data_IF_163647063988
#
_entry.id   IF_163647063988
#
_cell.length_a   1.000
_cell.length_b   1.000
_cell.length_c   1.000
_cell.angle_alpha   90.00
_cell.angle_beta   90.00
_cell.angle_gamma   90.00
#
_symmetry.space_group_name_H-M   'P 1'
#
loop_
_entity.id
_entity.type
_entity.pdbx_description
1 polymer ?
#
# COMPACT_ATOMS: atom_id res chain seq x y z
N UNK A 1 -3.10 -18.29 -16.91
CA UNK A 1 -2.63 -18.05 -15.83
C UNK A 1 -2.95 -16.81 -15.53
N UNK A 2 -3.07 -16.27 -14.89
CA UNK A 2 -3.44 -14.58 -14.13
C UNK A 2 -2.30 -15.22 -13.17
N UNK A 3 -1.09 -14.37 -13.01
CA UNK A 3 -0.10 -13.84 -12.36
C UNK A 3 -1.01 -12.70 -10.86
N UNK A 4 -1.93 -12.92 -10.23
CA UNK A 4 -2.55 -12.06 -9.95
C UNK A 4 -1.76 -11.66 -8.12
N UNK A 5 -0.80 -10.94 -8.60
CA UNK A 5 -0.04 -10.62 -6.82
C UNK A 5 -0.29 -8.88 -6.76
N UNK A 6 -0.80 -9.38 -5.44
CA UNK A 6 -1.34 -8.16 -4.50
C UNK A 6 -0.64 -7.60 -3.21
N UNK A 7 0.22 -6.70 -3.58
CA UNK A 7 1.38 -5.62 -2.80
C UNK A 7 0.65 -5.46 -1.43
N UNK A 8 0.82 -5.64 -0.16
CA UNK A 8 0.64 -5.16 1.19
C UNK A 8 1.56 -4.08 1.26
N UNK A 9 0.86 -2.56 1.01
CA UNK A 9 1.42 -1.13 1.47
C UNK A 9 1.17 -0.73 3.05
N UNK A 10 1.98 -0.35 3.66
CA UNK A 10 2.01 -0.09 5.04
C UNK A 10 2.45 1.75 4.81
N UNK A 11 1.71 2.61 5.75
CA UNK A 11 2.28 4.27 6.02
C UNK A 11 2.00 3.85 7.56
N UNK A 12 3.18 4.38 8.40
CA UNK A 12 2.76 4.43 9.77
C UNK A 12 1.96 5.83 10.05
N UNK A 13 2.09 6.59 9.35
CA UNK A 13 1.33 8.18 9.68
C UNK A 13 -0.18 8.18 9.08
N UNK A 14 -0.57 7.23 8.11
CA UNK A 14 -1.91 7.16 7.78
C UNK A 14 -2.75 7.58 9.30
N UNK A 15 -3.79 7.89 8.72
CA UNK A 15 -5.01 7.80 10.03
C UNK A 15 -4.71 8.63 11.23
N UNK A 16 -3.51 9.82 10.91
CA UNK A 16 -4.06 10.83 12.40
C UNK A 16 -2.47 10.03 13.18
N UNK A 17 -1.52 9.28 12.56
CA UNK A 17 0.05 8.72 13.13
C UNK A 17 -0.49 7.39 13.90
N UNK A 18 -1.49 7.06 13.15
CA UNK A 18 -2.16 5.52 14.02
C UNK A 18 -1.46 4.69 12.90
N UNK A 19 -1.58 4.34 11.97
CA UNK A 19 -0.78 3.83 11.20
C UNK A 19 -2.03 3.39 10.08
N UNK A 20 -1.62 2.68 8.51
CA UNK A 20 -2.51 2.23 7.71
C UNK A 20 -2.08 0.98 7.07
N UNK A 21 -2.89 0.00 6.64
CA UNK A 21 -2.28 -0.84 5.72
C UNK A 21 -3.00 -1.20 4.48
N UNK A 22 -2.78 -0.74 2.96
CA UNK A 22 -3.79 -1.70 2.23
C UNK A 22 -3.13 -2.72 0.90
N UNK A 23 -4.51 -2.77 0.42
CA UNK A 23 -3.91 -3.73 -0.85
C UNK A 23 -3.62 -3.14 -2.17
N UNK A 24 -2.94 -3.22 -2.99
CA UNK A 24 -2.66 -2.67 -4.54
C UNK A 24 -2.50 -3.60 -5.43
N UNK A 25 -2.79 -3.80 -6.50
CA UNK A 25 -2.17 -4.23 -7.76
C UNK A 25 -0.99 -4.14 -8.50
N UNK A 26 -0.30 -2.60 -7.50
CA UNK A 26 0.82 -2.27 -8.35
C UNK A 26 1.92 -1.93 -6.86
N UNK A 27 2.88 -1.72 -7.08
CA UNK A 27 4.32 -1.61 -6.23
C UNK A 27 4.23 0.07 -5.96
N UNK A 28 3.66 0.63 -7.21
CA UNK A 28 3.67 2.13 -6.62
C UNK A 28 2.71 2.45 -5.21
N UNK A 29 3.60 3.40 -4.19
CA UNK A 29 2.85 3.67 -3.23
C UNK A 29 2.20 5.04 -3.38
N UNK A 30 0.88 4.75 -3.47
CA UNK A 30 -0.50 5.83 -3.26
C UNK A 30 -0.85 6.01 -2.02
N UNK A 31 -0.88 6.38 -1.17
CA UNK A 31 -1.30 6.65 -0.09
C UNK A 31 -3.28 7.24 -0.15
N UNK A 32 -3.80 6.20 0.08
CA UNK A 32 -5.60 7.25 0.09
C UNK A 32 -6.05 8.11 1.17
N UNK A 33 -5.37 8.30 1.63
CA UNK A 33 -6.22 8.59 2.98
C UNK A 33 -5.82 10.62 2.83
N UNK A 34 -4.53 11.11 2.38
CA UNK A 34 -4.36 12.40 2.43
C UNK A 34 -4.34 13.03 1.16
N UNK A 35 -4.31 12.14 -0.13
CA UNK A 35 -4.66 13.38 -1.06
C UNK A 35 -2.86 13.21 -2.01
N UNK A 36 -2.87 14.28 -2.53
CA UNK A 36 -2.20 14.49 -2.77
C UNK A 36 -0.56 15.56 -1.97
N UNK A 37 -1.40 15.60 -0.79
CA UNK A 37 -0.23 15.96 0.21
C UNK A 37 0.75 14.91 0.52
N UNK A 38 0.37 13.89 0.66
CA UNK A 38 1.01 12.83 0.84
C UNK A 38 1.35 11.17 -0.22
N UNK A 39 1.00 11.21 -0.77
CA UNK A 39 0.84 10.85 -2.13
C UNK A 39 1.86 9.29 -1.86
N UNK A 40 3.02 9.44 -1.35
CA UNK A 40 4.05 8.82 -1.57
C UNK A 40 4.37 7.97 -0.04
N UNK A 41 3.94 8.47 1.04
CA UNK A 41 3.85 7.95 1.88
C UNK A 41 3.98 5.99 2.36
N UNK A 42 4.54 5.37 2.40
CA UNK A 42 4.67 4.35 3.13
C UNK A 42 6.01 2.91 2.18
N UNK A 43 5.64 2.11 2.38
CA UNK A 43 6.50 0.88 1.39
C UNK A 43 5.89 -0.02 1.50
N UNK A 44 5.83 -0.73 0.51
CA UNK A 44 5.13 -2.17 0.25
C UNK A 44 6.28 -3.10 1.42
N UNK A 45 5.38 -4.23 1.89
CA UNK A 45 6.04 -4.55 3.46
C UNK A 45 5.74 -6.35 2.89
N UNK A 46 4.47 -6.99 2.14
CA UNK A 46 4.45 -8.20 2.00
C UNK A 46 3.82 -8.16 0.04
N UNK A 47 3.82 -9.29 -0.52
CA UNK A 47 3.28 -9.80 -1.65
C UNK A 47 2.73 -11.20 -1.38
N UNK A 48 1.37 -10.69 -2.25
CA UNK A 48 0.58 -11.91 -1.58
C UNK A 48 0.23 -12.37 -2.99
N UNK A 49 0.68 -13.66 -3.48
CA UNK A 49 0.15 -14.35 -4.55
C UNK A 49 0.04 -15.71 -4.23
N UNK A 50 -0.72 -16.34 -5.32
CA UNK A 50 -1.28 -17.65 -5.32
C UNK A 50 0.11 -18.39 -6.69
N UNK A 51 0.66 -19.51 -6.13
CA UNK A 51 1.44 -20.03 -7.18
C UNK A 51 0.45 -21.05 -7.78
#
# INVERSE_FOLDING_TARGET
>A
MRDYRLYVINCPMANNDKGAVWLSHSTEVLNPYYGDKMLKCGSVVDTIGVE
#
